data_IF_047533021053
#
_entry.id   IF_047533021053
#
_cell.length_a   1.000
_cell.length_b   1.000
_cell.length_c   1.000
_cell.angle_alpha   90.00
_cell.angle_beta   90.00
_cell.angle_gamma   90.00
#
_symmetry.space_group_name_H-M   'P 1'
#
loop_
_entity.id
_entity.type
_entity.pdbx_description
1 polymer ?
#
# COMPACT_ATOMS: atom_id res chain seq x y z
N UNK A 1 1.28 8.36 29.27
CA UNK A 1 0.53 8.75 28.44
C UNK A 1 1.84 9.32 27.13
N UNK A 2 3.11 9.84 27.28
CA UNK A 2 3.84 10.58 26.18
C UNK A 2 4.57 9.48 25.65
N UNK A 3 4.68 8.21 25.80
CA UNK A 3 5.25 7.05 24.70
C UNK A 3 4.06 6.65 23.82
N UNK A 4 3.11 7.13 24.03
CA UNK A 4 1.73 6.60 22.71
C UNK A 4 2.05 7.78 21.76
N UNK A 5 1.90 8.88 21.98
CA UNK A 5 1.82 10.08 21.15
C UNK A 5 3.12 10.04 20.44
N UNK A 6 4.36 9.83 21.05
CA UNK A 6 5.39 9.59 20.22
C UNK A 6 5.76 8.44 19.44
N UNK A 7 5.07 7.41 19.57
CA UNK A 7 4.78 6.29 18.53
C UNK A 7 3.75 6.77 17.43
N UNK A 8 2.96 7.15 17.93
CA UNK A 8 2.09 8.37 16.66
C UNK A 8 2.69 9.24 15.85
N UNK A 9 3.16 10.05 16.34
CA UNK A 9 3.90 10.97 16.18
C UNK A 9 5.31 9.99 14.68
N UNK A 10 5.82 9.44 15.54
CA UNK A 10 7.00 8.72 14.19
C UNK A 10 5.78 8.07 13.82
N UNK A 11 5.06 7.44 13.77
CA UNK A 11 3.74 6.30 12.69
C UNK A 11 3.35 6.98 11.31
N UNK A 12 2.90 8.84 11.93
CA UNK A 12 2.44 9.53 11.04
C UNK A 12 3.99 9.95 9.67
N UNK A 13 5.01 10.13 10.56
CA UNK A 13 6.39 10.56 9.78
C UNK A 13 6.86 9.75 8.78
N UNK A 14 6.74 8.25 9.53
CA UNK A 14 6.97 7.18 8.55
C UNK A 14 5.95 6.77 7.28
N UNK A 15 5.13 7.29 7.82
CA UNK A 15 3.45 7.22 6.71
C UNK A 15 4.00 8.45 5.47
N UNK A 16 4.29 10.02 6.12
CA UNK A 16 4.64 10.81 5.49
C UNK A 16 5.52 10.78 4.29
N UNK A 17 6.98 9.96 4.83
CA UNK A 17 7.87 9.64 4.40
C UNK A 17 7.86 8.49 3.55
N UNK A 18 7.17 7.67 3.45
CA UNK A 18 6.71 6.83 2.53
C UNK A 18 5.87 7.57 1.31
N UNK A 19 5.05 8.09 1.73
CA UNK A 19 3.97 8.86 0.56
C UNK A 19 4.83 9.69 -0.01
N UNK A 20 5.95 10.48 0.27
CA UNK A 20 7.14 10.95 -0.09
C UNK A 20 7.77 10.72 -1.61
N UNK A 21 8.31 9.22 -1.02
CA UNK A 21 8.78 8.28 -1.86
C UNK A 21 8.19 7.54 -2.75
N UNK A 22 6.77 6.88 -2.61
CA UNK A 22 5.49 6.45 -3.05
C UNK A 22 5.85 7.78 -4.72
N UNK A 23 5.27 9.25 -4.11
CA UNK A 23 5.36 10.09 -5.19
C UNK A 23 6.14 10.45 -6.08
N UNK A 24 7.74 10.17 -5.83
CA UNK A 24 8.79 10.48 -6.28
C UNK A 24 9.17 8.80 -7.14
N UNK A 25 8.67 8.08 -6.76
CA UNK A 25 8.95 6.74 -7.73
C UNK A 25 10.28 6.00 -7.05
N UNK A 26 10.35 6.44 -5.63
CA UNK A 26 11.72 5.77 -5.00
C UNK A 26 11.70 4.53 -4.48
N UNK A 27 12.78 3.91 -4.79
CA UNK A 27 13.28 1.97 -4.49
C UNK A 27 13.08 1.85 -2.66
N UNK A 28 13.56 3.82 -1.91
CA UNK A 28 13.69 3.11 -0.83
C UNK A 28 12.35 3.61 -0.26
N UNK A 29 11.17 3.67 -0.55
CA UNK A 29 9.38 3.27 0.02
C UNK A 29 9.64 1.83 0.52
N UNK A 30 10.46 0.66 0.01
CA UNK A 30 10.30 -0.43 -0.09
C UNK A 30 10.79 -0.82 1.53
N UNK A 31 11.93 -0.22 1.72
CA UNK A 31 12.92 -0.55 2.59
C UNK A 31 12.14 0.01 4.20
N UNK A 32 11.50 1.39 4.00
CA UNK A 32 10.73 2.16 4.89
C UNK A 32 9.33 1.19 5.24
N UNK A 33 8.91 0.72 4.15
CA UNK A 33 7.74 -0.37 4.68
C UNK A 33 8.29 -1.68 4.56
N UNK A 34 9.26 -2.08 4.70
CA UNK A 34 9.94 -3.54 5.76
C UNK A 34 9.64 -3.42 7.44
N UNK A 35 10.02 -2.15 7.60
CA UNK A 35 10.27 -1.28 9.54
C UNK A 35 9.15 -1.79 10.15
N UNK A 36 8.64 -1.22 9.90
CA UNK A 36 7.08 -1.10 10.99
C UNK A 36 6.52 -2.66 10.61
N UNK A 37 6.48 -3.52 9.72
CA UNK A 37 5.62 -4.88 9.80
C UNK A 37 6.58 -5.79 10.61
N UNK A 38 8.24 -5.84 10.38
CA UNK A 38 9.17 -6.45 11.33
C UNK A 38 9.07 -6.43 12.77
N UNK A 39 9.09 -5.17 13.17
CA UNK A 39 8.45 -5.02 14.18
C UNK A 39 6.88 -5.26 15.08
N UNK A 40 6.07 -5.16 14.38
CA UNK A 40 5.10 -5.83 14.48
C UNK A 40 4.58 -7.10 14.65
N UNK A 41 5.22 -7.93 13.62
CA UNK A 41 5.09 -9.29 14.09
C UNK A 41 6.09 -9.64 15.28
N UNK A 42 6.57 -9.12 15.82
CA UNK A 42 7.46 -9.56 17.02
C UNK A 42 6.16 -8.89 18.38
N UNK A 43 5.54 -7.60 18.26
CA UNK A 43 4.75 -7.18 19.35
C UNK A 43 3.40 -8.20 19.15
N UNK A 44 2.77 -7.94 18.04
CA UNK A 44 1.92 -8.94 17.81
C UNK A 44 1.52 -10.32 18.34
N UNK A 45 2.56 -11.32 17.80
CA UNK A 45 2.94 -12.23 18.33
C UNK A 45 3.44 -12.66 19.75
N UNK A 46 3.71 -11.53 20.49
CA UNK A 46 4.04 -11.54 22.08
C UNK A 46 2.51 -11.39 22.73
N UNK A 47 1.87 -10.42 22.19
CA UNK A 47 0.55 -9.93 22.68
C UNK A 47 -0.57 -10.84 22.25
N UNK A 48 -0.38 -12.01 21.53
CA UNK A 48 -1.66 -12.73 21.49
C UNK A 48 -2.06 -12.01 20.40
N UNK A 49 -1.93 -11.47 19.53
CA UNK A 49 -2.85 -10.99 18.36
C UNK A 49 -2.46 -11.44 17.22
N UNK A 50 -2.93 -12.99 16.86
CA UNK A 50 -2.28 -13.46 15.79
C UNK A 50 -2.90 -13.04 14.49
N UNK A 51 -4.25 -12.37 14.35
CA UNK A 51 -4.91 -12.04 13.16
C UNK A 51 -3.96 -10.78 12.87
N UNK A 52 -3.23 -9.92 13.35
CA UNK A 52 -2.55 -8.28 13.23
C UNK A 52 -1.07 -9.12 13.21
N UNK A 53 -1.22 -9.87 13.39
CA UNK A 53 0.69 -10.63 13.48
C UNK A 53 0.82 -11.40 12.06
N UNK A 54 -0.34 -11.76 11.46
CA UNK A 54 -0.71 -12.55 10.01
C UNK A 54 -0.30 -11.47 8.90
N UNK A 55 -1.39 -9.93 9.33
CA UNK A 55 -1.45 -8.68 8.53
C UNK A 55 -0.04 -8.30 8.42
N UNK A 56 0.60 -8.34 9.31
CA UNK A 56 2.38 -7.70 9.62
C UNK A 56 3.15 -8.83 8.26
N UNK A 57 2.79 -10.04 8.68
CA UNK A 57 3.71 -11.01 7.97
C UNK A 57 3.35 -10.79 6.14
N UNK A 58 2.27 -10.58 5.77
CA UNK A 58 1.64 -10.12 4.34
C UNK A 58 2.53 -9.27 4.25
N UNK A 59 2.73 -7.94 5.17
CA UNK A 59 2.85 -6.47 4.67
C UNK A 59 4.70 -6.90 4.50
N UNK A 60 5.19 -7.25 5.24
CA UNK A 60 6.74 -7.71 4.89
C UNK A 60 7.21 -8.34 4.09
N UNK A 61 6.02 -9.39 3.48
CA UNK A 61 6.69 -10.03 2.22
C UNK A 61 6.14 -9.34 0.83
N UNK A 62 4.76 -8.35 0.90
CA UNK A 62 4.28 -7.75 0.19
C UNK A 62 5.64 -6.42 -0.16
N UNK A 63 6.32 -5.84 0.83
CA UNK A 63 7.46 -4.58 0.75
C UNK A 63 8.58 -5.37 0.00
N UNK A 64 9.05 -6.70 0.45
CA UNK A 64 10.38 -7.38 0.22
C UNK A 64 9.71 -8.09 -1.55
N UNK A 65 8.94 -8.17 -1.68
CA UNK A 65 8.31 -8.50 -3.58
C UNK A 65 8.29 -7.29 -4.23
N UNK A 66 7.68 -6.22 -3.66
CA UNK A 66 8.04 -4.63 -4.27
C UNK A 66 9.36 -4.49 -4.29
N UNK A 67 10.19 -4.64 -3.63
CA UNK A 67 11.33 -4.17 -3.34
C UNK A 67 12.30 -4.87 -4.74
N UNK A 68 12.26 -6.45 -4.33
CA UNK A 68 12.50 -7.03 -5.52
C UNK A 68 12.14 -6.47 -7.26
N UNK A 69 11.05 -6.42 -7.27
CA UNK A 69 10.17 -6.07 -8.27
C UNK A 69 11.26 -4.58 -9.06
N UNK A 70 11.02 -3.43 -7.80
CA UNK A 70 11.89 -2.12 -8.63
C UNK A 70 13.39 -2.02 -9.03
N UNK A 71 14.16 -3.08 -8.23
CA UNK A 71 15.50 -3.17 -8.24
C UNK A 71 16.24 -3.07 -9.51
N UNK A 72 14.85 -3.49 -10.23
CA UNK A 72 14.91 -3.92 -12.03
C UNK A 72 15.52 -5.45 -11.80
N UNK A 73 15.59 -5.57 -13.59
CA UNK A 73 16.58 -6.84 -13.70
C UNK A 73 18.41 -6.47 -14.76
N UNK A 74 19.28 -6.73 -14.43
CA UNK A 74 20.42 -6.81 -15.23
C UNK A 74 20.43 -7.63 -16.23
N UNK A 75 20.63 -7.15 -17.17
CA UNK A 75 20.83 -8.14 -18.41
C UNK A 75 22.57 -7.53 -18.93
N UNK A 76 23.22 -8.51 -19.26
CA UNK A 76 24.53 -8.52 -20.08
C UNK A 76 24.59 -8.46 -21.60
N UNK A 77 24.59 -7.03 -21.64
CA UNK A 77 24.95 -6.45 -23.17
C UNK A 77 25.67 -7.45 -23.99
N UNK A 78 25.79 -7.24 -25.49
CA UNK A 78 27.22 -8.09 -26.21
C UNK A 78 28.32 -7.38 -25.94
N UNK A 79 28.43 -5.89 -25.19
CA UNK A 79 29.47 -5.59 -25.06
C UNK A 79 29.95 -5.77 -23.62
N UNK A 80 29.95 -6.51 -23.15
CA UNK A 80 30.17 -7.48 -21.59
C UNK A 80 29.67 -5.69 -20.16
N UNK A 81 28.98 -5.15 -21.30
CA UNK A 81 28.17 -3.72 -20.13
C UNK A 81 26.69 -4.64 -19.48
N UNK A 82 26.78 -4.43 -18.19
CA UNK A 82 25.82 -4.83 -17.30
C UNK A 82 25.16 -3.35 -17.58
N UNK A 83 23.39 -3.45 -18.41
CA UNK A 83 22.37 -2.75 -18.50
C UNK A 83 21.78 -3.02 -17.20
N UNK A 84 21.35 -1.94 -15.94
CA UNK A 84 20.29 -2.27 -15.48
C UNK A 84 18.84 -1.81 -15.74
N UNK A 85 17.83 -2.46 -16.10
CA UNK A 85 16.42 -2.21 -16.98
C UNK A 85 15.45 -2.23 -15.68
N UNK A 86 14.94 -0.62 -15.33
CA UNK A 86 14.48 -0.46 -14.07
C UNK A 86 12.90 -0.44 -14.71
N UNK A 87 11.91 -1.02 -13.82
CA UNK A 87 10.73 -1.21 -13.97
C UNK A 87 9.87 -0.16 -14.65
N UNK A 88 9.40 -0.16 -15.90
CA UNK A 88 8.61 1.11 -15.92
C UNK A 88 7.48 1.23 -15.84
N UNK A 89 6.75 2.44 -15.19
CA UNK A 89 5.48 2.54 -14.95
C UNK A 89 4.60 2.69 -16.17
N UNK A 90 3.45 1.78 -15.77
CA UNK A 90 2.52 1.32 -16.94
C UNK A 90 1.28 1.17 -16.49
N UNK A 91 0.21 0.80 -17.59
CA UNK A 91 -1.50 1.10 -17.39
C UNK A 91 -1.41 -0.73 -17.31
N UNK A 92 -2.59 -0.65 -16.19
CA UNK A 92 -2.63 -2.26 -15.87
C UNK A 92 -3.64 -2.78 -17.25
N UNK A 93 -3.23 -4.06 -17.54
CA UNK A 93 -3.97 -4.14 -18.78
C UNK A 93 -5.83 -4.80 -18.88
N UNK A 94 -6.66 -5.32 -19.69
CA UNK A 94 -7.85 -5.05 -19.17
C UNK A 94 -7.92 -6.44 -18.47
N UNK A 95 -7.09 -7.48 -19.29
CA UNK A 95 -7.60 -8.78 -19.03
C UNK A 95 -6.75 -9.16 -17.38
N UNK A 96 -5.63 -8.18 -16.99
CA UNK A 96 -5.40 -7.35 -15.15
C UNK A 96 -6.41 -7.42 -14.61
N UNK A 97 -6.97 -6.49 -14.81
CA UNK A 97 -7.72 -5.62 -14.22
C UNK A 97 -8.80 -6.49 -13.78
N UNK A 98 -9.91 -7.44 -14.54
CA UNK A 98 -10.67 -8.41 -14.29
C UNK A 98 -9.95 -9.69 -13.42
N UNK A 99 -9.09 -10.14 -13.72
CA UNK A 99 -8.05 -10.74 -12.80
C UNK A 99 -8.52 -10.61 -11.63
N UNK A 100 -7.80 -9.12 -11.52
CA UNK A 100 -7.62 -8.64 -10.37
C UNK A 100 -8.69 -7.92 -9.40
N UNK A 101 -9.76 -7.73 -10.11
CA UNK A 101 -11.20 -7.49 -9.22
C UNK A 101 -11.96 -8.94 -9.33
N UNK A 102 -11.90 -10.32 -9.66
CA UNK A 102 -11.99 -11.52 -9.01
C UNK A 102 -11.64 -11.74 -7.84
N UNK A 103 -9.39 -11.55 -7.94
CA UNK A 103 -9.29 -11.81 -6.37
C UNK A 103 -9.53 -10.86 -5.49
N UNK A 104 -9.77 -9.72 -5.90
CA UNK A 104 -10.37 -8.23 -5.15
C UNK A 104 -11.67 -9.45 -3.97
N UNK A 105 -12.58 -9.52 -5.07
CA UNK A 105 -13.98 -9.82 -4.24
C UNK A 105 -14.00 -11.43 -3.65
N UNK A 106 -13.24 -12.39 -3.82
CA UNK A 106 -12.24 -13.17 -3.16
C UNK A 106 -11.80 -12.94 -1.40
N UNK A 107 -10.45 -11.87 -1.70
CA UNK A 107 -10.08 -11.69 -0.73
C UNK A 107 -11.05 -11.22 0.01
N UNK A 108 -11.98 -10.16 -0.09
CA UNK A 108 -13.32 -9.18 0.31
C UNK A 108 -13.82 -9.67 1.10
N UNK A 109 -14.96 -11.05 0.50
CA UNK A 109 -15.77 -11.93 0.86
C UNK A 109 -15.23 -12.69 2.38
N UNK A 110 -13.54 -13.02 1.90
CA UNK A 110 -12.98 -13.87 2.72
C UNK A 110 -12.95 -13.19 4.32
N UNK A 111 -12.65 -11.91 4.30
CA UNK A 111 -12.33 -10.55 5.36
C UNK A 111 -13.49 -10.60 5.70
N UNK A 112 -14.47 -10.10 5.36
CA UNK A 112 -15.40 -9.84 5.44
C UNK A 112 -16.02 -11.13 6.70
N UNK A 113 -16.21 -12.27 5.84
CA UNK A 113 -16.16 -13.36 7.12
C UNK A 113 -15.24 -13.58 7.88
N UNK A 114 -14.11 -13.46 8.03
CA UNK A 114 -13.37 -13.35 9.16
C UNK A 114 -13.82 -12.74 9.97
N UNK A 115 -13.92 -10.99 9.79
CA UNK A 115 -14.24 -9.99 10.63
C UNK A 115 -15.91 -10.25 11.44
N UNK A 116 -16.53 -10.81 10.85
CA UNK A 116 -17.92 -11.04 11.70
C UNK A 116 -17.84 -12.14 12.40
N UNK A 117 -17.10 -13.12 12.13
CA UNK A 117 -16.94 -14.72 12.85
C UNK A 117 -15.95 -14.52 13.94
N UNK A 118 -15.14 -13.53 13.84
CA UNK A 118 -13.94 -13.76 14.76
C UNK A 118 -13.52 -12.47 15.41
N UNK A 119 -14.03 -10.93 15.26
CA UNK A 119 -13.47 -9.68 15.58
C UNK A 119 -15.11 -8.96 15.67
N UNK A 120 -15.10 -7.85 16.93
CA UNK A 120 -16.27 -7.26 17.20
C UNK A 120 -15.96 -5.94 16.34
N UNK A 121 -15.89 -5.96 14.67
CA UNK A 121 -15.77 -4.96 14.83
C UNK A 121 -17.06 -4.50 14.24
N UNK A 122 -17.53 -3.23 14.54
CA UNK A 122 -18.60 -2.26 14.09
C UNK A 122 -19.21 -2.07 12.83
N UNK A 123 -18.11 -2.09 11.96
CA UNK A 123 -18.39 -1.85 10.89
C UNK A 123 -17.96 -2.45 9.38
N UNK A 124 -17.65 -3.96 9.79
CA UNK A 124 -17.34 -4.94 8.95
C UNK A 124 -17.22 -5.20 7.77
N UNK A 125 -18.07 -4.53 7.08
CA UNK A 125 -18.01 -4.37 5.89
C UNK A 125 -17.44 -3.49 4.91
N UNK A 126 -16.87 -2.07 5.53
CA UNK A 126 -16.42 -1.24 5.42
C UNK A 126 -15.05 -1.23 5.47
N UNK A 127 -14.65 -2.05 7.13
CA UNK A 127 -13.19 -2.57 6.95
C UNK A 127 -12.69 -3.23 6.37
N UNK A 128 -13.50 -4.62 5.79
CA UNK A 128 -13.38 -5.70 4.80
C UNK A 128 -12.47 -4.89 3.64
N UNK A 129 -13.96 -4.18 2.86
CA UNK A 129 -13.02 -3.84 1.79
C UNK A 129 -12.08 -2.78 1.85
N UNK A 130 -12.44 -2.00 2.26
CA UNK A 130 -11.03 -0.75 2.70
C UNK A 130 -9.78 -1.72 2.61
N UNK A 131 -9.69 -2.79 3.81
CA UNK A 131 -8.31 -3.03 3.77
C UNK A 131 -8.13 -4.36 2.48
N UNK A 132 -9.46 -4.92 2.13
CA UNK A 132 -9.21 -5.77 0.67
C UNK A 132 -8.36 -5.45 -0.28
N UNK A 133 -8.84 -4.02 -0.81
CA UNK A 133 -8.43 -3.10 -1.83
C UNK A 133 -6.76 -2.31 -1.63
N UNK A 134 -6.80 -2.16 -0.06
CA UNK A 134 -5.51 -1.87 0.36
C UNK A 134 -4.45 -3.13 -0.42
N UNK A 135 -4.85 -4.40 -0.11
CA UNK A 135 -3.92 -5.43 -0.60
C UNK A 135 -3.74 -5.29 -1.92
N UNK A 136 -4.75 -5.00 -2.74
CA UNK A 136 -4.92 -4.77 -4.18
C UNK A 136 -3.98 -3.73 -4.70
N UNK A 137 -3.53 -2.64 -3.79
CA UNK A 137 -3.26 -1.14 -4.24
C UNK A 137 -1.95 -1.67 -3.67
N UNK A 138 -1.40 -1.86 -2.90
CA UNK A 138 -0.40 -2.46 -2.59
C UNK A 138 0.49 -3.43 -3.42
N UNK A 139 -0.17 -4.87 -4.02
CA UNK A 139 -0.03 -5.01 -5.43
C UNK A 139 0.62 -4.50 -6.56
N UNK A 140 -0.65 -3.42 -6.94
CA UNK A 140 -0.26 -2.57 -8.25
C UNK A 140 0.54 -1.81 -7.94
N UNK A 141 0.83 -1.36 -6.72
CA UNK A 141 2.38 -0.47 -6.14
C UNK A 141 3.31 -1.21 -7.16
N UNK A 142 3.74 -2.47 -6.68
CA UNK A 142 4.69 -3.27 -6.54
C UNK A 142 4.91 -3.34 -7.94
N UNK A 143 4.21 -3.54 -8.84
CA UNK A 143 4.01 -3.49 -10.41
C UNK A 143 4.19 -2.65 -11.13
N UNK A 144 3.94 -1.07 -10.33
CA UNK A 144 4.25 0.24 -10.83
C UNK A 144 3.24 0.38 -12.09
N UNK A 145 1.97 -0.06 -11.42
CA UNK A 145 0.71 0.31 -12.21
C UNK A 145 0.16 1.80 -11.82
N UNK A 146 -0.31 2.70 -12.99
CA UNK A 146 -0.18 3.76 -12.33
C UNK A 146 -2.00 4.19 -11.57
N UNK A 147 -3.15 3.45 -12.05
CA UNK A 147 -4.40 2.98 -11.48
C UNK A 147 -3.97 2.69 -9.90
N UNK A 148 -2.52 1.95 -9.34
CA UNK A 148 -3.01 2.05 -7.91
C UNK A 148 -2.76 3.23 -6.92
N UNK A 149 -2.82 4.54 -7.77
CA UNK A 149 -3.35 5.78 -6.93
C UNK A 149 -4.61 6.23 -6.83
N UNK A 150 -5.54 5.43 -8.13
CA UNK A 150 -7.27 5.59 -7.75
C UNK A 150 -7.41 4.44 -6.71
N UNK A 151 -6.90 3.36 -6.95
CA UNK A 151 -7.30 2.53 -5.64
C UNK A 151 -6.83 2.89 -4.08
N UNK A 152 -5.90 3.57 -3.96
CA UNK A 152 -5.40 4.10 -2.69
C UNK A 152 -6.63 5.56 -2.21
N UNK A 153 -6.81 6.38 -3.82
CA UNK A 153 -8.03 7.47 -3.89
C UNK A 153 -9.45 6.68 -2.73
N UNK A 154 -9.62 5.54 -3.27
CA UNK A 154 -10.61 5.24 -2.80
C UNK A 154 -10.92 4.47 -1.27
N UNK A 155 -9.82 3.72 -0.92
CA UNK A 155 -9.45 3.57 0.25
C UNK A 155 -8.87 4.42 1.10
N UNK A 156 -8.73 5.34 0.89
CA UNK A 156 -8.01 6.78 1.66
C UNK A 156 -9.23 7.84 1.94
N UNK A 157 -9.83 7.76 0.68
CA UNK A 157 -11.82 8.33 1.25
C UNK A 157 -12.52 7.43 2.14
N UNK A 158 -12.58 6.60 1.88
CA UNK A 158 -13.40 5.43 2.65
C UNK A 158 -13.05 5.32 4.54
N UNK A 159 -11.22 4.99 4.25
CA UNK A 159 -11.28 5.29 5.78
C UNK A 159 -11.36 6.88 6.73
N UNK A 160 -11.28 7.79 5.79
CA UNK A 160 -11.13 9.28 6.54
C UNK A 160 -12.41 9.46 6.55
N UNK A 161 -13.85 8.83 6.02
CA UNK A 161 -15.24 8.97 6.61
C UNK A 161 -15.27 7.64 7.55
N UNK A 162 -14.31 6.65 7.89
CA UNK A 162 -14.52 5.68 8.81
C UNK A 162 -14.08 5.89 10.04
N UNK A 163 -12.74 6.94 9.97
CA UNK A 163 -12.51 7.25 11.18
C UNK A 163 -13.07 8.43 11.51
N UNK A 164 -13.66 9.43 11.02
CA UNK A 164 -14.63 10.39 12.07
C UNK A 164 -15.68 10.32 12.15
N UNK A 165 -15.99 8.99 11.37
CA UNK A 165 -17.82 8.24 12.17
C UNK A 165 -17.17 7.30 13.41
N UNK A 166 -15.93 6.81 13.48
CA UNK A 166 -15.78 6.28 14.94
C UNK A 166 -14.81 7.23 15.98
N UNK A 167 -15.14 8.55 15.46
CA UNK A 167 -14.66 9.67 16.75
C UNK A 167 -12.99 9.90 16.34
N UNK A 168 -11.84 9.30 15.49
CA UNK A 168 -11.17 9.91 15.83
C UNK A 168 -10.33 10.62 14.79
N UNK A 169 -10.82 11.68 14.81
CA UNK A 169 -10.45 13.10 13.63
C UNK A 169 -9.05 12.91 13.26
N UNK A 170 -8.05 12.88 14.42
CA UNK A 170 -6.58 13.16 13.59
C UNK A 170 -6.52 12.45 12.89
N UNK A 171 -6.67 10.66 12.90
CA UNK A 171 -6.44 9.86 12.30
C UNK A 171 -7.16 9.92 10.31
N UNK A 172 -8.70 10.55 10.74
CA UNK A 172 -9.26 10.91 9.57
C UNK A 172 -8.72 12.19 9.23
N UNK A 173 -8.08 13.51 9.47
CA UNK A 173 -7.11 13.92 8.81
C UNK A 173 -6.17 13.54 8.03
N UNK A 174 -5.66 12.78 8.29
CA UNK A 174 -4.14 12.14 7.93
C UNK A 174 -5.04 11.41 6.50
N UNK A 175 -5.69 10.61 7.00
CA UNK A 175 -6.85 10.02 5.34
C UNK A 175 -7.27 10.70 4.37
N UNK A 176 -7.75 11.61 5.03
CA UNK A 176 -8.33 13.22 4.05
C UNK A 176 -7.12 13.78 3.25
N UNK A 177 -5.64 14.37 4.21
CA UNK A 177 -4.60 14.36 3.30
C UNK A 177 -4.12 13.08 2.54
N UNK A 178 -3.71 12.40 2.72
CA UNK A 178 -3.85 10.97 1.55
C UNK A 178 -4.76 10.89 0.76
N UNK A 179 -5.71 11.06 0.32
CA UNK A 179 -6.83 11.70 -0.55
C UNK A 179 -6.51 12.21 -1.56
N UNK A 180 -5.99 13.39 -0.71
CA UNK A 180 -5.46 14.45 -2.06
C UNK A 180 -4.37 14.45 -2.69
N UNK A 181 -3.31 13.68 -1.83
CA UNK A 181 -2.13 13.31 -2.01
C UNK A 181 -2.34 12.00 -3.29
N UNK A 182 -3.32 11.38 -3.43
CA UNK A 182 -3.60 9.95 -4.48
C UNK A 182 -4.22 10.78 -5.70
N UNK A 183 -5.01 11.90 -5.79
CA UNK A 183 -5.00 12.76 -7.03
C UNK A 183 -3.68 13.24 -7.64
N UNK A 184 -2.61 13.76 -6.98
CA UNK A 184 -0.98 14.30 -7.33
C UNK A 184 -0.22 13.40 -7.71
N UNK A 185 -0.38 12.35 -7.07
CA UNK A 185 0.57 11.08 -7.29
C UNK A 185 -0.12 10.59 -8.59
N UNK A 186 -1.46 10.46 -8.95
CA UNK A 186 -1.82 10.05 -10.15
C UNK A 186 -1.04 10.97 -11.15
N UNK A 187 -1.61 11.59 -11.90
CA UNK A 187 -0.79 12.80 -12.24
C UNK A 187 0.25 12.48 -12.48
N UNK A 188 1.07 12.70 -11.48
CA UNK A 188 2.76 13.08 -11.14
C UNK A 188 3.25 11.41 -12.02
N UNK A 189 2.57 10.30 -11.88
CA UNK A 189 2.61 9.02 -12.37
C UNK A 189 2.38 9.36 -13.94
N UNK A 190 1.35 9.35 -14.49
CA UNK A 190 0.82 9.78 -15.93
C UNK A 190 1.98 10.72 -16.59
N UNK A 191 2.80 12.03 -16.06
CA UNK A 191 3.54 12.76 -16.52
C UNK A 191 4.81 12.14 -17.00
N UNK A 192 5.23 11.10 -15.75
CA UNK A 192 6.37 10.35 -15.82
C UNK A 192 6.67 9.29 -17.34
N UNK A 193 5.19 8.66 -16.94
CA UNK A 193 5.08 7.47 -17.73
C UNK A 193 5.18 8.13 -19.17
N UNK A 194 4.00 9.49 -19.62
CA UNK A 194 4.46 9.90 -20.79
C UNK A 194 5.28 10.11 -21.75
N UNK A 195 6.39 11.02 -20.40
CA UNK A 195 8.08 11.48 -21.35
C UNK A 195 8.94 10.39 -21.12
N UNK A 196 8.57 9.27 -21.11
CA UNK A 196 9.06 7.94 -21.18
C UNK A 196 8.71 7.30 -22.85
N UNK A 197 7.69 7.81 -22.44
CA UNK A 197 7.43 6.90 -24.33
C UNK A 197 7.60 8.02 -25.35
N UNK A 198 7.62 9.01 -24.82
CA UNK A 198 8.25 10.57 -25.86
C UNK A 198 9.82 10.25 -26.16
N UNK A 199 10.49 9.31 -25.50
CA UNK A 199 12.06 9.53 -25.66
C UNK A 199 12.27 7.90 -25.95
#
# INVERSE_FOLDING_TARGET
MDWLLTLDALGTLCGLIYLYLEYNVRIQLWLISMVMPAIDIFVYYKAGLYADFGMSIYYLLAAVYGWMMWRGKKYMTQNKNTITEELPITHVSKRTLIYVFCVFIGIWTMMYWVLITFTNSTVPLADSFGNSLSIIALWMLARKYVEQWLAWLVVDALFFVLYIYKGVPFHGALYGFYTIMAVFGYRKWLSIMNKKAEN
#
